data_IF_117880092204
#
_entry.id   IF_117880092204
#
_cell.length_a   1.000
_cell.length_b   1.000
_cell.length_c   1.000
_cell.angle_alpha   90.00
_cell.angle_beta   90.00
_cell.angle_gamma   90.00
#
_symmetry.space_group_name_H-M   'P 1'
#
loop_
_entity.id
_entity.type
_entity.pdbx_description
1 polymer ?
#
# COMPACT_ATOMS: atom_id res chain seq x y z
N UNK A 1 -2.16 24.11 16.06
CA UNK A 1 -2.91 22.96 16.56
C UNK A 1 -4.68 23.24 17.00
N UNK A 2 -5.64 22.34 17.07
CA UNK A 2 -6.97 22.53 17.65
C UNK A 2 -7.12 23.35 18.72
N UNK A 3 -6.43 23.62 19.93
CA UNK A 3 -6.20 24.38 20.87
C UNK A 3 -6.34 25.83 20.67
N UNK A 4 -5.09 25.71 19.48
CA UNK A 4 -4.57 27.36 19.35
C UNK A 4 -5.70 28.51 18.50
N UNK A 5 -6.57 27.43 17.65
CA UNK A 5 -7.47 27.67 17.03
C UNK A 5 -8.79 28.13 17.79
N UNK A 6 -9.08 27.26 18.51
CA UNK A 6 -10.10 27.01 19.08
C UNK A 6 -10.20 28.17 20.32
N UNK A 7 -9.29 28.74 20.73
CA UNK A 7 -8.93 29.77 21.80
C UNK A 7 -8.97 31.37 20.80
N UNK A 8 -8.89 31.21 19.11
CA UNK A 8 -9.01 32.61 19.17
C UNK A 8 -10.22 33.29 18.88
N UNK A 9 -9.87 34.51 18.66
CA UNK A 9 -11.62 35.30 18.59
C UNK A 9 -12.81 34.91 17.69
N UNK A 10 -12.37 34.17 16.60
CA UNK A 10 -13.23 34.20 16.21
C UNK A 10 -14.66 32.93 16.08
N UNK A 11 -13.93 31.88 17.34
CA UNK A 11 -14.75 30.99 18.25
C UNK A 11 -15.85 31.44 18.97
N UNK A 12 -15.75 33.06 19.45
CA UNK A 12 -16.81 33.49 20.83
C UNK A 12 -17.12 34.29 19.95
N UNK A 13 -17.30 34.85 18.54
CA UNK A 13 -17.77 35.78 18.11
C UNK A 13 -18.69 34.76 17.00
N UNK A 14 -18.39 34.04 16.52
CA UNK A 14 -19.23 32.82 15.60
C UNK A 14 -20.70 32.63 15.94
N UNK A 15 -21.56 33.04 14.88
CA UNK A 15 -23.05 32.70 15.08
C UNK A 15 -23.60 31.31 15.86
N UNK A 16 -22.55 30.38 15.13
CA UNK A 16 -22.66 29.46 16.04
C UNK A 16 -21.21 28.41 16.45
N UNK A 17 -20.78 28.92 17.67
CA UNK A 17 -19.43 28.42 18.26
C UNK A 17 -19.37 26.41 18.34
N UNK A 18 -20.70 26.07 18.56
CA UNK A 18 -20.19 24.40 18.44
C UNK A 18 -20.26 23.76 17.27
N UNK A 19 -20.51 24.27 15.88
CA UNK A 19 -19.99 23.56 14.84
C UNK A 19 -18.51 24.35 14.15
N UNK A 20 -18.33 25.90 14.75
CA UNK A 20 -16.84 26.13 14.43
C UNK A 20 -16.42 25.07 15.00
N UNK A 21 -16.14 24.40 16.29
CA UNK A 21 -15.41 23.83 16.71
C UNK A 21 -15.20 22.38 15.97
N UNK A 22 -16.39 21.74 15.57
CA UNK A 22 -16.50 20.73 15.04
C UNK A 22 -15.58 20.76 13.58
N UNK A 23 -15.59 22.09 12.83
CA UNK A 23 -15.10 21.94 11.61
C UNK A 23 -13.60 22.37 11.79
N UNK A 24 -13.28 22.97 13.21
CA UNK A 24 -11.74 23.47 13.19
C UNK A 24 -11.31 22.00 13.83
N UNK A 25 -12.19 20.59 14.04
CA UNK A 25 -11.19 19.17 14.72
C UNK A 25 -11.43 18.76 13.07
N UNK A 26 -12.43 19.00 12.33
CA UNK A 26 -12.60 18.63 10.97
C UNK A 26 -11.09 18.99 10.32
N UNK A 27 -11.07 19.91 10.17
CA UNK A 27 -10.03 20.66 9.20
C UNK A 27 -8.56 20.45 9.93
N UNK A 28 -8.27 20.43 10.81
CA UNK A 28 -7.47 19.51 11.78
C UNK A 28 -7.03 17.84 11.42
N UNK A 29 -7.68 17.43 11.46
CA UNK A 29 -7.93 16.02 11.21
C UNK A 29 -7.00 15.62 10.13
N UNK A 30 -7.94 16.33 8.96
CA UNK A 30 -8.17 16.02 7.31
C UNK A 30 -6.39 16.63 7.35
N UNK A 31 -5.87 17.61 7.99
CA UNK A 31 -4.54 18.40 7.90
C UNK A 31 -3.26 17.00 8.20
N UNK A 32 -4.38 16.60 9.24
CA UNK A 32 -2.92 15.63 9.62
C UNK A 32 -3.06 13.99 8.79
N UNK A 33 -4.38 13.90 8.02
CA UNK A 33 -4.24 12.81 7.07
C UNK A 33 -3.37 13.25 5.65
N UNK A 34 -3.07 14.24 5.92
CA UNK A 34 -2.28 14.69 4.46
C UNK A 34 -3.71 15.72 3.33
N UNK A 35 -4.59 15.95 3.76
CA UNK A 35 -5.42 17.11 3.26
C UNK A 35 -6.15 16.41 1.51
N UNK A 36 -5.02 16.03 0.52
CA UNK A 36 -5.32 16.07 -0.56
C UNK A 36 -4.80 14.54 -1.25
N UNK A 37 -5.73 13.45 -1.75
CA UNK A 37 -5.25 12.68 -2.17
C UNK A 37 -3.59 12.20 -2.88
N UNK A 38 -3.12 11.56 -2.89
CA UNK A 38 -1.57 11.52 -3.20
C UNK A 38 -2.19 10.40 -4.49
N UNK A 39 -1.64 10.61 -5.85
CA UNK A 39 -1.79 9.81 -6.84
C UNK A 39 -0.25 9.17 -6.96
N UNK A 40 -0.49 7.66 -7.46
CA UNK A 40 0.62 7.14 -7.97
C UNK A 40 1.63 7.52 -9.08
N UNK A 41 2.69 7.99 -8.76
CA UNK A 41 3.80 8.62 -9.17
C UNK A 41 4.23 6.91 -10.52
N UNK A 42 4.20 6.85 -11.96
CA UNK A 42 3.95 5.63 -12.48
C UNK A 42 5.05 6.37 -13.91
N UNK A 43 6.28 5.95 -13.76
CA UNK A 43 7.12 7.25 -14.54
C UNK A 43 7.70 5.70 -15.45
N UNK A 44 7.89 4.23 -14.84
CA UNK A 44 8.56 4.04 -15.51
C UNK A 44 7.91 2.94 -16.74
N UNK A 45 8.17 1.69 -17.77
CA UNK A 45 7.73 1.24 -18.62
C UNK A 45 8.30 -0.22 -18.93
N UNK A 46 7.88 -1.10 -17.92
CA UNK A 46 6.69 -0.76 -17.63
C UNK A 46 6.83 -0.47 -15.98
N UNK A 47 5.91 0.78 -15.33
CA UNK A 47 5.89 0.81 -14.14
C UNK A 47 6.01 0.11 -13.10
N UNK A 48 6.79 -0.52 -12.22
CA UNK A 48 6.65 -1.22 -11.40
C UNK A 48 5.99 -0.82 -9.97
N UNK A 49 5.51 -1.36 -9.35
CA UNK A 49 4.79 -1.74 -7.99
C UNK A 49 4.91 -2.76 -6.93
N UNK A 50 5.81 -2.40 -6.16
CA UNK A 50 6.16 -3.39 -5.03
C UNK A 50 5.06 -3.26 -4.02
N UNK A 51 4.47 -4.36 -4.06
CA UNK A 51 3.43 -4.70 -2.71
C UNK A 51 4.16 -5.14 -1.26
N UNK A 52 4.46 -4.84 -0.19
CA UNK A 52 5.19 -5.20 0.98
C UNK A 52 4.09 -5.13 2.37
N UNK A 53 4.75 -5.95 3.37
CA UNK A 53 3.81 -5.98 4.81
C UNK A 53 3.36 -7.54 5.21
N UNK A 54 2.63 -7.23 6.25
CA UNK A 54 3.00 -8.82 6.97
C UNK A 54 1.83 -9.60 6.32
N UNK A 55 1.68 -10.79 6.94
CA UNK A 55 0.78 -11.97 6.35
C UNK A 55 -0.14 -11.57 6.93
N UNK A 56 -1.45 -11.42 6.08
CA UNK A 56 -2.80 -11.34 6.46
C UNK A 56 -3.33 -9.78 6.38
N UNK A 57 -2.51 -8.99 5.79
CA UNK A 57 -2.45 -7.45 5.58
C UNK A 57 -3.27 -7.55 4.27
N UNK A 58 -3.70 -7.95 3.54
CA UNK A 58 -4.42 -8.19 2.90
C UNK A 58 -3.30 -7.49 1.17
N UNK A 59 -1.72 -8.09 1.05
CA UNK A 59 -1.91 -7.19 -0.35
C UNK A 59 -2.47 -8.07 -1.30
N UNK A 60 -2.40 -9.47 -1.44
CA UNK A 60 -2.89 -9.83 -2.41
C UNK A 60 -4.13 -9.34 -3.22
N UNK A 61 -4.96 -9.58 -2.08
CA UNK A 61 -6.26 -8.84 -2.43
C UNK A 61 -6.00 -7.05 -2.88
N UNK A 62 -5.33 -6.46 -2.28
CA UNK A 62 -4.79 -5.26 -2.89
C UNK A 62 -4.31 -5.10 -4.09
N UNK A 63 -3.72 -5.97 -4.49
CA UNK A 63 -2.73 -6.04 -5.59
C UNK A 63 -4.09 -6.26 -6.80
N UNK A 64 -4.81 -7.35 -6.44
CA UNK A 64 -6.08 -7.33 -7.59
C UNK A 64 -6.81 -6.05 -7.67
N UNK A 65 -7.21 -5.37 -7.01
CA UNK A 65 -8.11 -3.88 -6.38
C UNK A 65 -7.21 -3.37 -7.11
N UNK A 66 -6.14 -2.85 -7.24
CA UNK A 66 -5.16 -2.02 -7.51
C UNK A 66 -5.04 -1.97 -9.17
N UNK A 67 -4.92 -3.24 -9.50
CA UNK A 67 -4.58 -3.95 -10.49
C UNK A 67 -5.77 -3.41 -11.63
N UNK A 68 -7.43 -3.29 -11.14
CA UNK A 68 -8.41 -3.14 -11.50
C UNK A 68 -8.90 -2.08 -11.62
N UNK A 69 -8.08 -0.84 -10.65
CA UNK A 69 -8.24 0.15 -10.69
C UNK A 69 -7.56 0.92 -11.55
N UNK A 70 -6.36 0.54 -12.01
CA UNK A 70 -5.50 1.05 -12.81
C UNK A 70 -5.74 0.65 -14.21
N UNK A 71 -6.74 -0.88 -14.56
CA UNK A 71 -6.86 -0.84 -15.62
C UNK A 71 -8.34 0.03 -16.16
N UNK A 72 -9.21 0.27 -14.89
CA UNK A 72 -10.53 0.21 -15.68
C UNK A 72 -10.21 2.11 -15.23
N UNK A 73 -9.75 3.22 -14.86
CA UNK A 73 -10.09 4.42 -14.21
C UNK A 73 -8.41 4.86 -14.95
N UNK A 74 -7.61 4.34 -15.15
CA UNK A 74 -6.61 4.91 -15.74
C UNK A 74 -6.27 4.34 -17.17
N UNK A 75 -7.16 3.56 -17.44
CA UNK A 75 -6.76 2.32 -18.74
C UNK A 75 -5.05 2.20 -19.28
N UNK A 76 -4.65 1.34 -17.67
CA UNK A 76 -3.71 0.94 -17.88
C UNK A 76 -3.72 -0.20 -18.29
N UNK A 77 -2.46 -1.30 -18.34
CA UNK A 77 -2.58 -2.52 -19.19
C UNK A 77 -1.90 -3.08 -17.58
N UNK A 78 -1.99 -3.58 -16.74
CA UNK A 78 -1.44 -4.26 -15.31
C UNK A 78 -0.89 -5.67 -15.91
N UNK A 79 -0.15 -5.91 -15.03
CA UNK A 79 0.46 -7.61 -15.34
C UNK A 79 0.67 -7.98 -13.80
N UNK A 80 0.14 -8.68 -12.68
CA UNK A 80 0.06 -9.40 -11.62
C UNK A 80 1.01 -10.59 -11.62
N UNK A 81 2.41 -9.85 -10.65
CA UNK A 81 4.07 -10.99 -10.31
C UNK A 81 3.29 -11.53 -9.14
N UNK A 82 3.30 -12.90 -9.39
CA UNK A 82 2.86 -13.95 -8.11
C UNK A 82 4.27 -14.39 -7.27
N UNK A 83 4.55 -13.23 -6.81
CA UNK A 83 6.50 -13.76 -5.69
C UNK A 83 6.14 -14.02 -4.48
N UNK A 84 4.88 -14.40 -3.86
CA UNK A 84 4.68 -15.22 -2.71
C UNK A 84 4.86 -16.71 -2.41
N UNK A 85 6.06 -17.32 -2.62
CA UNK A 85 6.54 -18.73 -3.04
C UNK A 85 6.44 -19.53 -2.10
N UNK A 86 6.32 -19.09 -1.06
CA UNK A 86 6.25 -19.99 0.55
C UNK A 86 4.59 -20.46 0.79
N UNK A 87 3.55 -19.72 0.01
CA UNK A 87 2.36 -19.96 0.02
C UNK A 87 1.40 -20.25 -1.37
N UNK A 88 1.35 -21.48 -1.88
CA UNK A 88 0.83 -21.85 -3.25
C UNK A 88 -0.36 -21.05 -3.20
N UNK A 89 -1.35 -21.57 -1.66
CA UNK A 89 -2.81 -20.75 -2.07
C UNK A 89 -2.44 -19.47 -2.25
N UNK A 90 -1.50 -18.63 -2.19
CA UNK A 90 -1.44 -17.01 -2.20
C UNK A 90 -1.12 -16.77 -4.14
N UNK A 91 -0.63 -18.12 -4.37
CA UNK A 91 -0.33 -17.66 -6.08
C UNK A 91 -1.51 -18.16 -6.85
N UNK A 92 -2.56 -18.90 -6.15
CA UNK A 92 -3.90 -19.43 -6.24
C UNK A 92 -4.86 -17.95 -6.16
N UNK A 93 -5.01 -17.89 -5.15
CA UNK A 93 -5.46 -17.06 -5.23
C UNK A 93 -5.48 -15.00 -5.84
N UNK A 94 -4.41 -15.36 -6.06
CA UNK A 94 -3.90 -14.29 -7.30
C UNK A 94 -4.22 -14.41 -8.30
N UNK A 95 -3.51 -15.70 -9.06
CA UNK A 95 -4.39 -16.03 -10.18
C UNK A 95 -5.81 -16.21 -10.02
N UNK A 96 -6.78 -16.54 -9.60
CA UNK A 96 -8.41 -16.61 -9.72
C UNK A 96 -8.71 -15.05 -9.68
N UNK A 97 -7.91 -14.38 -8.81
CA UNK A 97 -8.41 -12.87 -8.33
C UNK A 97 -7.78 -11.86 -10.06
N UNK A 98 -6.94 -12.32 -10.32
CA UNK A 98 -6.29 -11.70 -11.96
C UNK A 98 -7.34 -12.17 -13.36
N UNK A 99 -7.98 -13.17 -12.85
CA UNK A 99 -9.05 -13.93 -14.14
C UNK A 99 -10.55 -13.30 -14.10
N UNK A 100 -11.19 -12.89 -12.37
CA UNK A 100 -11.85 -12.30 -12.66
C UNK A 100 -12.26 -11.01 -12.60
N UNK A 101 -11.19 -10.20 -12.75
CA UNK A 101 -10.95 -8.63 -13.04
C UNK A 101 -9.82 -8.49 -14.37
N UNK A 102 -9.90 -10.02 -15.19
CA UNK A 102 -9.54 -10.24 -16.33
C UNK A 102 -8.21 -9.33 -16.73
N UNK A 103 -7.02 -9.61 -15.88
CA UNK A 103 -5.65 -9.14 -15.71
C UNK A 103 -4.86 -9.98 -15.70
N UNK A 104 -4.18 -10.26 -16.72
CA UNK A 104 -2.87 -11.82 -16.61
C UNK A 104 -1.83 -11.69 -14.93
N UNK A 105 -2.17 -12.73 -14.81
CA UNK A 105 -0.74 -13.15 -13.86
C UNK A 105 0.47 -13.77 -14.55
N UNK A 106 1.56 -13.15 -13.72
CA UNK A 106 2.88 -14.02 -14.18
C UNK A 106 3.60 -14.73 -13.18
N UNK A 107 3.38 -15.77 -13.22
CA UNK A 107 3.94 -17.22 -12.23
C UNK A 107 4.61 -18.31 -13.05
N UNK A 108 5.90 -18.82 -12.22
CA UNK A 108 6.07 -19.80 -12.46
C UNK A 108 6.42 -20.95 -11.54
N UNK A 109 5.56 -22.23 -12.21
CA UNK A 109 5.76 -23.13 -11.13
C UNK A 109 7.20 -23.81 -10.72
N UNK A 110 7.42 -24.05 -9.31
CA UNK A 110 8.36 -25.12 -8.70
C UNK A 110 9.78 -23.94 -8.74
N UNK A 111 9.52 -22.78 -9.37
CA UNK A 111 10.63 -21.50 -8.82
C UNK A 111 10.37 -20.80 -7.68
N UNK A 112 11.63 -21.00 -6.82
CA UNK A 112 11.38 -20.46 -5.51
C UNK A 112 12.04 -19.29 -4.85
N UNK A 113 12.89 -18.86 -5.94
CA UNK A 113 13.22 -17.46 -6.13
C UNK A 113 12.23 -15.90 -6.10
N UNK A 114 11.70 -15.59 -5.77
CA UNK A 114 11.17 -14.15 -5.70
C UNK A 114 11.63 -13.20 -6.84
N UNK A 115 12.47 -13.38 -6.68
CA UNK A 115 13.91 -11.82 -7.06
C UNK A 115 13.40 -12.29 -8.69
N UNK A 116 14.10 -13.51 -8.55
CA UNK A 116 13.78 -14.41 -10.41
C UNK A 116 12.56 -13.96 -10.83
N UNK A 117 11.58 -14.10 -10.53
CA UNK A 117 10.30 -14.24 -10.51
C UNK A 117 9.99 -12.91 -10.76
N UNK A 118 9.94 -11.78 -10.35
CA UNK A 118 9.70 -10.62 -10.10
C UNK A 118 10.37 -9.78 -11.59
N UNK A 119 11.56 -10.38 -11.99
CA UNK A 119 12.60 -9.99 -12.95
C UNK A 119 11.92 -10.17 -14.17
N UNK A 120 11.89 -11.63 -14.13
CA UNK A 120 10.77 -12.29 -15.33
C UNK A 120 9.36 -11.90 -15.98
N UNK A 121 8.60 -11.16 -14.72
CA UNK A 121 7.21 -10.97 -14.99
C UNK A 121 7.59 -9.00 -15.65
N UNK A 122 8.74 -8.73 -15.18
CA UNK A 122 9.09 -7.35 -16.01
C UNK A 122 9.52 -7.74 -17.28
N UNK A 123 10.23 -8.60 -17.50
CA UNK A 123 10.84 -9.28 -18.78
C UNK A 123 9.78 -9.46 -19.86
N UNK A 124 8.65 -10.11 -19.75
CA UNK A 124 7.65 -10.38 -19.75
C UNK A 124 6.44 -9.34 -19.84
N UNK A 125 6.19 -8.28 -19.07
CA UNK A 125 5.42 -7.02 -19.42
C UNK A 125 6.27 -5.87 -20.68
N UNK A 126 7.11 -6.56 -20.64
CA UNK A 126 8.04 -5.45 -21.84
C UNK A 126 7.52 -5.99 -23.27
N UNK A 127 7.79 -7.43 -23.28
CA UNK A 127 7.55 -8.19 -24.43
C UNK A 127 6.26 -8.09 -24.92
N UNK A 128 5.29 -8.08 -23.70
CA UNK A 128 3.53 -7.83 -24.48
C UNK A 128 3.03 -6.97 -23.92
N UNK A 129 3.48 -5.66 -23.67
CA UNK A 129 3.57 -4.61 -23.51
C UNK A 129 2.50 -4.23 -22.82
N UNK A 130 2.64 -4.92 -21.17
CA UNK A 130 2.11 -4.44 -20.35
C UNK A 130 3.01 -3.27 -19.68
N UNK A 131 2.08 -1.98 -19.32
CA UNK A 131 2.85 -0.64 -19.15
C UNK A 131 2.51 -0.85 -17.33
N UNK A 132 2.36 -1.48 -16.77
CA UNK A 132 2.38 -1.57 -14.84
C UNK A 132 2.46 -3.15 -14.87
N UNK A 133 3.62 -3.04 -13.80
CA UNK A 133 3.81 -4.76 -13.05
C UNK A 133 3.48 -4.39 -11.54
N UNK A 134 2.55 -5.32 -11.04
CA UNK A 134 2.50 -5.30 -9.75
C UNK A 134 2.79 -6.86 -9.09
N UNK A 135 4.25 -6.37 -8.11
CA UNK A 135 4.77 -7.65 -7.68
C UNK A 135 4.42 -8.22 -6.56
N UNK A 136 3.23 -9.09 -5.88
CA UNK A 136 2.78 -9.19 -4.59
C UNK A 136 3.88 -10.28 -4.07
N UNK A 137 4.08 -9.68 -2.79
CA UNK A 137 5.35 -10.45 -2.36
C UNK A 137 4.88 -11.11 -1.31
N UNK A 138 5.67 -12.13 -0.67
CA UNK A 138 5.70 -12.78 0.53
C UNK A 138 5.51 -12.07 2.27
N UNK A 139 4.84 -12.54 2.88
CA UNK A 139 4.49 -11.63 4.05
C UNK A 139 4.50 -12.73 5.34
N UNK A 140 4.88 -12.59 6.63
CA UNK A 140 5.08 -13.09 7.61
C UNK A 140 4.47 -12.77 8.48
N UNK A 141 4.57 -13.71 9.59
CA UNK A 141 3.52 -13.60 10.74
C UNK A 141 3.86 -12.39 11.84
N UNK A 142 5.37 -11.86 11.63
CA UNK A 142 5.77 -10.93 12.57
C UNK A 142 7.26 -10.91 11.09
N UNK A 143 7.97 -9.15 11.37
CA UNK A 143 8.83 -8.94 11.10
C UNK A 143 9.73 -9.62 11.76
N UNK A 144 11.01 -9.84 10.42
CA UNK A 144 12.36 -10.79 11.04
C UNK A 144 13.24 -10.05 10.08
N UNK A 145 14.80 -10.51 10.09
CA UNK A 145 15.44 -10.09 9.09
C UNK A 145 15.61 -10.45 7.71
N UNK A 146 15.00 -12.02 7.86
CA UNK A 146 15.10 -12.49 6.41
C UNK A 146 14.11 -12.11 5.66
N UNK A 147 12.72 -11.89 5.92
CA UNK A 147 11.64 -11.32 5.47
C UNK A 147 12.12 -9.86 4.98
N UNK A 148 12.61 -9.11 6.15
CA UNK A 148 13.19 -7.66 4.99
C UNK A 148 14.11 -7.53 4.27
N UNK A 149 15.38 -8.52 4.57
CA UNK A 149 16.44 -8.81 3.81
C UNK A 149 16.22 -9.13 2.39
N UNK A 150 14.94 -10.26 2.13
CA UNK A 150 14.41 -11.18 0.54
C UNK A 150 13.46 -9.58 0.25
N UNK A 151 12.73 -9.10 0.69
CA UNK A 151 12.02 -7.87 0.40
C UNK A 151 12.83 -6.74 -0.56
N UNK A 152 13.72 -6.50 0.34
CA UNK A 152 15.41 -5.71 0.15
C UNK A 152 15.73 -5.65 -1.32
N UNK A 153 16.62 -7.32 -1.58
CA UNK A 153 16.79 -7.70 -2.54
C UNK A 153 15.89 -7.75 -3.92
N UNK A 154 14.45 -7.67 -3.64
CA UNK A 154 13.24 -8.08 -4.45
C UNK A 154 13.51 -6.09 -5.00
N UNK A 155 13.30 -5.17 -4.46
CA UNK A 155 13.17 -3.42 -4.73
C UNK A 155 14.72 -3.49 -5.15
N UNK A 156 15.76 -4.04 -4.83
CA UNK A 156 16.95 -3.77 -5.78
C UNK A 156 16.87 -4.27 -6.96
N UNK A 157 16.26 -5.33 -7.44
CA UNK A 157 16.29 -6.43 -8.39
C UNK A 157 15.65 -5.81 -9.63
N UNK A 158 14.45 -5.31 -9.19
CA UNK A 158 13.18 -4.61 -9.93
C UNK A 158 13.49 -3.39 -9.56
N UNK A 159 13.71 -2.44 -9.33
CA UNK A 159 14.08 -0.57 -8.95
C UNK A 159 12.65 -0.29 -8.92
N UNK A 160 11.31 -0.35 -8.04
CA UNK A 160 10.08 -0.34 -8.12
C UNK A 160 9.54 1.32 -8.36
N UNK A 161 9.00 1.82 -9.16
CA UNK A 161 8.45 3.23 -9.49
C UNK A 161 7.90 3.60 -7.66
N UNK A 162 7.32 2.82 -7.47
CA UNK A 162 6.34 2.26 -6.22
C UNK A 162 6.73 1.41 -5.17
N UNK A 163 6.80 1.42 -4.00
CA UNK A 163 6.31 1.15 -2.29
C UNK A 163 5.63 1.29 -2.02
N UNK A 164 4.36 0.24 -2.16
CA UNK A 164 3.56 0.47 -0.98
C UNK A 164 3.45 -0.55 -0.04
N UNK A 165 3.75 -0.22 1.27
CA UNK A 165 3.31 -0.72 2.30
C UNK A 165 1.85 -0.96 2.94
N UNK A 166 1.35 -2.32 2.92
CA UNK A 166 -0.37 -2.74 3.02
C UNK A 166 -0.17 -2.90 4.49
N UNK A 167 -1.42 -2.70 5.42
CA UNK A 167 -0.98 -2.82 6.38
C UNK A 167 -2.60 -2.81 7.24
N UNK A 168 -2.77 -3.86 7.62
CA UNK A 168 -4.05 -3.93 8.69
C UNK A 168 -4.82 -2.87 9.50
N UNK A 169 -5.70 -1.84 9.20
CA UNK A 169 -6.26 -0.92 10.41
C UNK A 169 -6.65 -1.61 11.86
N UNK A 170 -6.70 -2.40 11.80
CA UNK A 170 -7.41 -3.36 12.90
C UNK A 170 -6.50 -3.83 14.25
N UNK A 171 -4.98 -3.53 13.51
CA UNK A 171 -3.60 -4.11 14.61
C UNK A 171 -3.53 -2.85 15.35
N UNK A 172 -4.33 -1.78 15.62
CA UNK A 172 -3.99 -1.09 16.33
C UNK A 172 -1.95 -0.23 16.33
N UNK A 173 -1.51 -0.30 17.78
CA UNK A 173 -0.66 0.19 17.86
C UNK A 173 0.61 -0.74 16.95
N UNK A 174 0.46 -2.31 17.06
CA UNK A 174 1.35 -2.83 16.07
C UNK A 174 1.36 -2.50 14.96
N UNK A 175 0.25 -2.36 14.02
CA UNK A 175 0.60 -1.77 12.56
C UNK A 175 1.55 -0.22 12.67
N UNK A 176 1.75 0.84 13.63
CA UNK A 176 2.60 1.56 13.86
C UNK A 176 4.01 1.08 13.84
N UNK A 177 3.96 0.35 14.54
CA UNK A 177 5.56 -0.49 14.84
C UNK A 177 5.92 -1.03 13.72
N UNK A 178 5.13 -1.57 13.26
CA UNK A 178 5.55 -2.49 12.01
C UNK A 178 5.66 -1.72 10.66
N UNK A 179 5.10 0.01 10.82
CA UNK A 179 5.05 0.50 9.84
C UNK A 179 6.27 0.90 9.55
N UNK A 180 6.80 1.62 10.98
CA UNK A 180 8.47 2.42 10.96
C UNK A 180 9.40 1.31 10.76
N UNK A 181 9.24 -0.28 11.05
CA UNK A 181 10.24 -1.14 11.05
C UNK A 181 10.56 -1.14 9.22
N UNK A 182 9.47 -1.37 8.64
CA UNK A 182 9.37 -1.02 6.81
C UNK A 182 9.74 -0.30 6.39
N UNK A 183 9.01 0.90 7.06
CA UNK A 183 9.77 2.26 6.56
C UNK A 183 11.16 2.57 6.49
N UNK A 184 11.76 2.20 7.80
CA UNK A 184 13.30 2.74 7.86
C UNK A 184 14.26 1.24 7.18
N UNK A 185 13.83 0.41 6.60
CA UNK A 185 14.09 -0.48 5.54
C UNK A 185 14.29 -0.31 4.04
N UNK A 186 12.82 0.15 4.02
CA UNK A 186 12.29 0.12 2.31
C UNK A 186 12.27 1.78 2.09
N UNK A 187 12.21 2.45 2.69
CA UNK A 187 11.70 3.86 2.47
C UNK A 187 10.75 3.69 1.45
N UNK A 188 9.45 3.01 1.60
CA UNK A 188 8.17 2.99 0.73
C UNK A 188 7.44 4.01 0.32
N UNK A 189 6.66 4.35 -0.53
CA UNK A 189 6.37 5.67 -0.52
C UNK A 189 4.71 6.04 -0.48
N UNK A 190 4.20 4.72 0.26
CA UNK A 190 2.75 5.30 0.68
C UNK A 190 2.13 3.94 1.58
N UNK A 191 1.26 4.54 2.21
CA UNK A 191 0.66 3.70 3.32
C UNK A 191 -1.02 2.85 2.49
N UNK A 192 -1.16 1.79 2.27
CA UNK A 192 -2.33 1.32 2.16
C UNK A 192 -3.21 0.52 3.11
N UNK A 193 -4.18 1.07 3.53
CA UNK A 193 -4.84 0.83 4.69
C UNK A 193 -6.17 -0.01 4.66
N UNK A 194 -6.03 -1.74 4.98
CA UNK A 194 -6.99 -2.31 4.79
C UNK A 194 -7.83 -2.90 6.13
N UNK A 195 -9.38 -3.36 5.20
CA UNK A 195 -10.20 -3.81 6.90
C UNK A 195 -10.50 -2.11 7.39
N UNK A 196 -10.86 -1.40 6.72
CA UNK A 196 -11.21 -0.11 7.41
C UNK A 196 -12.96 -0.30 7.59
N UNK A 197 -13.74 -1.31 6.92
CA UNK A 197 -14.85 -1.43 7.98
C UNK A 197 -15.00 -2.02 9.31
N UNK A 198 -13.62 -2.25 9.72
CA UNK A 198 -13.44 -2.87 10.59
C UNK A 198 -13.89 -1.60 11.76
N UNK A 199 -13.95 -2.01 13.11
CA UNK A 199 -14.25 -1.26 14.52
C UNK A 199 -13.33 -0.26 15.13
N UNK A 200 -12.35 0.48 13.54
CA UNK A 200 -11.34 0.70 14.14
C UNK A 200 -11.17 2.33 14.65
N UNK A 201 -12.47 2.83 14.00
CA UNK A 201 -12.11 4.73 14.35
C UNK A 201 -11.03 4.98 13.66
N UNK A 202 -10.41 4.87 13.10
CA UNK A 202 -9.01 5.48 11.91
C UNK A 202 -8.15 5.67 12.88
N UNK A 203 -7.53 5.26 13.99
CA UNK A 203 -6.86 5.71 15.18
C UNK A 203 -5.03 5.73 13.95
N UNK A 204 -4.96 3.95 13.70
CA UNK A 204 -4.01 3.75 13.04
C UNK A 204 -3.61 4.41 11.70
N UNK A 205 -4.24 5.06 11.41
CA UNK A 205 -4.26 5.95 10.13
C UNK A 205 -3.71 7.25 10.53
N UNK A 206 -4.10 7.88 11.17
CA UNK A 206 -3.26 9.16 12.10
C UNK A 206 -1.78 8.87 12.77
N UNK A 207 -2.27 7.95 13.66
CA UNK A 207 -0.61 7.06 14.09
C UNK A 207 0.60 6.91 12.91
N UNK A 208 0.13 6.09 12.03
CA UNK A 208 0.64 5.60 11.35
C UNK A 208 1.55 6.93 10.41
N UNK A 209 0.22 7.81 10.06
CA UNK A 209 1.18 9.18 8.68
C UNK A 209 1.98 9.87 9.92
N UNK A 210 1.69 10.21 11.27
CA UNK A 210 2.24 10.66 12.09
C UNK A 210 3.90 10.42 12.38
N UNK A 211 3.83 9.16 12.27
CA UNK A 211 5.47 8.27 12.58
C UNK A 211 6.19 7.77 11.06
N UNK A 212 5.60 7.50 10.32
CA UNK A 212 6.60 7.34 9.42
C UNK A 212 6.31 8.56 8.15
N UNK A 213 5.64 9.63 8.33
CA UNK A 213 5.65 11.15 7.56
C UNK A 213 5.41 10.45 6.19
N UNK A 214 4.92 9.58 5.48
CA UNK A 214 4.29 8.96 4.17
C UNK A 214 3.10 8.80 4.06
N UNK A 215 2.45 9.03 2.58
CA UNK A 215 0.78 9.53 2.35
C UNK A 215 0.01 7.85 2.76
N UNK A 216 -1.28 8.30 3.00
CA UNK A 216 -2.29 7.51 2.62
C UNK A 216 -2.34 7.21 1.58
N UNK A 217 -2.75 5.87 0.77
CA UNK A 217 -2.79 6.17 -0.78
C UNK A 217 -4.47 5.67 -0.78
#
# INVERSE_FOLDING_TARGET
TVKEKALGQNVLTAVRPSQLMVKIVHDELTALMGGDAVELELKGRPSVILMSGLQGSGKTTMSGKLALMLKSKKHRRPLLAACDVYRPAAIDQLTVLGEQIDVPVYKEEGNKNPIEIAQNAIREAKAKNYDVVIVDTAGRLAVDEQMMQEIAAIKEAVTPDQILFVVDAMTGQDAVNTAKEFNDRLDFNGVVLTKLDGDTRGGAALSIRTVVSKPIM
#
